data_IF_050509769223
#
_entry.id   IF_050509769223
#
_cell.length_a   1.000
_cell.length_b   1.000
_cell.length_c   1.000
_cell.angle_alpha   90.00
_cell.angle_beta   90.00
_cell.angle_gamma   90.00
#
_symmetry.space_group_name_H-M   'P 1'
#
loop_
_entity.id
_entity.type
_entity.pdbx_description
1 polymer ?
#
# COMPACT_ATOMS: atom_id res chain seq x y z
N UNK A 1 -0.69 5.45 -17.71
CA UNK A 1 -0.24 4.09 -16.33
C UNK A 1 0.37 2.79 -16.45
N UNK A 2 0.84 2.97 -15.57
CA UNK A 2 2.29 1.17 -15.64
C UNK A 2 0.31 0.15 -15.50
N UNK A 3 0.24 -1.06 -16.32
CA UNK A 3 -0.40 -1.65 -15.82
C UNK A 3 -0.65 -2.30 -14.95
N UNK A 4 0.61 -2.60 -14.27
CA UNK A 4 0.82 -2.88 -12.66
C UNK A 4 -0.35 -1.80 -11.85
N UNK A 5 0.41 -0.83 -11.75
CA UNK A 5 -0.33 0.58 -11.18
C UNK A 5 -2.02 0.09 -11.52
N UNK A 6 -2.50 0.22 -12.40
CA UNK A 6 -3.96 -0.27 -12.85
C UNK A 6 -4.55 -0.96 -11.52
N UNK A 7 -4.13 -2.09 -11.55
CA UNK A 7 -4.29 -3.34 -11.13
C UNK A 7 -4.14 -3.61 -9.74
N UNK A 8 -3.56 -2.60 -9.19
CA UNK A 8 -2.71 -3.03 -7.49
C UNK A 8 -3.36 -1.31 -6.51
N UNK A 9 -4.03 -0.76 -7.34
CA UNK A 9 -4.13 0.73 -7.26
C UNK A 9 -5.24 0.79 -6.56
N UNK A 10 -6.49 -0.09 -6.45
CA UNK A 10 -7.28 -0.16 -5.96
C UNK A 10 -7.10 -0.58 -4.07
N UNK A 11 -6.34 -2.06 -4.68
CA UNK A 11 -5.50 -2.58 -3.45
C UNK A 11 -4.94 -1.84 -1.93
N UNK A 12 -3.95 -0.85 -3.00
CA UNK A 12 -3.38 -0.03 -2.05
C UNK A 12 -3.75 1.23 -1.49
N UNK A 13 -5.08 1.45 -2.02
CA UNK A 13 -5.72 2.96 -1.59
C UNK A 13 -6.60 2.43 -0.49
N UNK A 14 -6.82 1.28 -0.21
CA UNK A 14 -8.15 0.89 0.74
C UNK A 14 -6.79 1.06 2.54
N UNK A 15 -6.33 0.56 2.66
CA UNK A 15 -5.10 0.81 3.56
C UNK A 15 -4.10 2.19 3.35
N UNK A 16 -4.43 2.89 2.69
CA UNK A 16 -4.05 4.12 2.60
C UNK A 16 -4.80 5.30 3.72
N UNK A 17 -6.21 4.86 2.98
CA UNK A 17 -7.33 5.62 3.49
C UNK A 17 -7.62 5.30 5.25
N UNK A 18 -7.15 3.82 5.38
CA UNK A 18 -7.18 3.47 6.52
C UNK A 18 -6.16 4.35 7.63
N UNK A 19 -4.80 4.39 6.87
CA UNK A 19 -4.23 5.02 7.54
C UNK A 19 -4.27 6.61 7.84
N UNK A 20 -4.78 6.95 6.88
CA UNK A 20 -4.81 8.39 7.30
C UNK A 20 -6.62 9.13 7.97
N UNK A 21 -7.36 7.86 7.94
CA UNK A 21 -8.21 7.63 9.40
C UNK A 21 -7.97 7.79 10.30
N UNK A 22 -7.09 7.21 10.52
CA UNK A 22 -6.53 6.77 12.18
C UNK A 22 -6.05 7.30 12.71
N UNK A 23 -6.79 7.76 14.26
CA UNK A 23 -5.97 8.42 14.90
C UNK A 23 -4.54 8.66 15.61
N UNK A 24 -4.01 10.19 15.55
CA UNK A 24 -2.49 10.07 15.71
C UNK A 24 -2.02 9.23 17.03
N UNK A 25 -2.93 9.09 18.33
CA UNK A 25 -2.65 8.74 19.35
C UNK A 25 -2.47 7.07 19.04
N UNK A 26 -2.89 6.42 18.13
CA UNK A 26 -2.96 4.53 17.57
C UNK A 26 -1.76 4.86 17.02
N UNK A 27 -0.69 4.69 17.76
CA UNK A 27 0.40 4.54 16.72
C UNK A 27 1.11 3.08 16.35
N UNK A 28 0.54 1.94 17.09
CA UNK A 28 0.36 0.21 16.80
C UNK A 28 -0.75 0.34 15.44
N UNK A 29 -1.56 0.89 15.49
CA UNK A 29 -2.09 0.48 14.15
C UNK A 29 -1.45 0.87 13.07
N UNK A 30 -1.46 2.63 13.23
CA UNK A 30 -0.73 3.08 12.29
C UNK A 30 0.50 2.41 11.61
N UNK A 31 1.11 2.33 12.36
CA UNK A 31 2.56 1.09 12.28
C UNK A 31 2.44 -0.19 11.41
N UNK A 32 1.45 -1.17 11.79
CA UNK A 32 1.36 -2.29 11.15
C UNK A 32 0.36 -1.70 9.74
N UNK A 33 -0.49 -0.59 9.83
CA UNK A 33 -1.29 -0.43 7.95
C UNK A 33 0.07 0.07 7.38
N UNK A 34 1.02 1.08 7.72
CA UNK A 34 2.24 1.15 7.30
C UNK A 34 3.15 0.06 6.49
N UNK A 35 3.25 -0.80 7.30
CA UNK A 35 3.77 -2.54 7.16
C UNK A 35 3.09 -2.94 5.88
N UNK A 36 1.86 -2.86 6.10
CA UNK A 36 0.91 -3.41 4.81
C UNK A 36 1.06 -2.52 3.48
N UNK A 37 0.91 -1.19 3.99
CA UNK A 37 1.14 -0.55 2.50
C UNK A 37 2.68 -0.98 1.82
N UNK A 38 3.66 -0.71 2.78
CA UNK A 38 5.02 -0.99 2.45
C UNK A 38 5.17 -2.13 1.69
N UNK A 39 4.45 -3.55 2.17
CA UNK A 39 4.40 -4.78 1.89
C UNK A 39 3.56 -4.47 0.39
N UNK A 40 2.44 -3.71 0.29
CA UNK A 40 1.66 -3.96 -1.17
C UNK A 40 2.70 -2.91 -2.35
N UNK A 41 3.25 -2.27 -2.05
CA UNK A 41 4.20 -1.37 -2.62
C UNK A 41 5.39 -2.08 -3.16
N UNK A 42 5.92 -2.84 -2.41
CA UNK A 42 7.31 -3.31 -2.93
C UNK A 42 6.52 -4.82 -3.62
N UNK A 43 5.68 -5.34 -3.67
CA UNK A 43 4.68 -6.43 -4.72
C UNK A 43 4.52 -5.77 -5.52
N UNK A 44 4.42 -4.44 -6.04
CA UNK A 44 4.10 -3.78 -7.15
C UNK A 44 5.33 -3.67 -8.17
N UNK A 45 6.01 -3.05 -6.87
CA UNK A 45 7.53 -2.98 -7.53
C UNK A 45 7.97 -3.91 -8.22
N UNK A 46 8.28 -5.49 -7.16
CA UNK A 46 8.97 -6.51 -8.02
C UNK A 46 8.13 -7.12 -9.25
N UNK A 47 6.55 -6.72 -9.37
CA UNK A 47 5.78 -6.96 -10.39
C UNK A 47 5.96 -6.21 -11.39
N UNK A 48 6.49 -4.92 -11.36
CA UNK A 48 6.75 -4.39 -12.54
C UNK A 48 8.28 -4.05 -12.61
N UNK A 49 9.06 -5.08 -12.10
CA UNK A 49 10.58 -5.41 -12.39
C UNK A 49 10.72 -7.13 -13.23
N UNK A 50 9.74 -7.36 -12.88
CA UNK A 50 9.56 -8.91 -13.25
C UNK A 50 8.79 -8.51 -14.78
N UNK A 51 8.28 -8.16 -14.90
CA UNK A 51 7.29 -7.56 -16.40
C UNK A 51 8.40 -6.55 -17.45
N UNK A 52 9.42 -6.18 -16.66
CA UNK A 52 10.19 -5.39 -17.38
C UNK A 52 11.52 -6.47 -18.15
#
# INVERSE_FOLDING_TARGET
MSPARNIYNPIIVSPLKEHDSTPDDQIELRNSIKRRILFLMSTVKSFELASA
#
